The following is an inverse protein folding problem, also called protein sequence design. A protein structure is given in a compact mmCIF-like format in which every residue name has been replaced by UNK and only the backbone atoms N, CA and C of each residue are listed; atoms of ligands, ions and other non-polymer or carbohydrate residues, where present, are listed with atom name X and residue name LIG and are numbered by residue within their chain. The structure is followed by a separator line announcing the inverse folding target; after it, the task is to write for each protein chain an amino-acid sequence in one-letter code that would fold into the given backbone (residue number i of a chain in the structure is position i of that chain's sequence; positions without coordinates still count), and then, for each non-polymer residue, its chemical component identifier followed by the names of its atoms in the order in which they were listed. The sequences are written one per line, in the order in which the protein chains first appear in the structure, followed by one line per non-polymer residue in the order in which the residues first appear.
data_IF_027885742565
#
_entry.id   IF_027885742565
#
_cell.length_a   1.000
_cell.length_b   1.000
_cell.length_c   1.000
_cell.angle_alpha   90.00
_cell.angle_beta   90.00
_cell.angle_gamma   90.00
#
_symmetry.space_group_name_H-M   'P 1'
#
loop_
_entity.id
_entity.type
_entity.pdbx_description
1 polymer ?
#
# COMPACT_ATOMS: atom_id res chain seq x y z
N UNK A 1 5.75 50.73 -7.60
CA UNK A 1 5.51 50.10 -9.00
C UNK A 1 6.52 49.57 -9.78
N UNK A 2 6.81 48.03 -9.37
CA UNK A 2 7.83 46.94 -9.30
C UNK A 2 6.74 46.24 -10.71
N UNK A 3 7.09 46.10 -11.73
CA UNK A 3 6.99 45.54 -13.18
C UNK A 3 7.33 44.33 -13.13
N UNK A 4 6.40 42.66 -12.70
CA UNK A 4 6.22 41.32 -12.97
C UNK A 4 6.65 41.11 -14.94
N UNK A 5 7.32 40.67 -15.30
CA UNK A 5 7.93 40.47 -16.81
C UNK A 5 6.33 39.18 -17.05
N UNK A 6 5.65 39.03 -18.26
CA UNK A 6 4.65 38.51 -18.27
C UNK A 6 5.28 37.30 -19.35
N UNK A 7 4.67 36.02 -19.14
CA UNK A 7 5.03 35.41 -19.84
C UNK A 7 5.91 35.15 -21.18
N UNK A 8 5.37 35.88 -21.58
CA UNK A 8 5.54 36.46 -23.50
C UNK A 8 7.39 37.18 -23.66
N UNK A 9 7.73 37.75 -22.49
CA UNK A 9 9.18 38.16 -23.01
C UNK A 9 10.08 37.16 -22.20
N UNK A 10 9.66 36.21 -21.54
CA UNK A 10 10.96 34.51 -21.17
C UNK A 10 10.86 34.12 -22.99
N UNK A 11 9.66 33.97 -23.33
CA UNK A 11 9.95 33.40 -24.64
C UNK A 11 10.66 34.10 -26.45
N UNK A 12 10.44 35.35 -25.77
CA UNK A 12 11.52 36.47 -26.86
C UNK A 12 12.57 36.39 -26.36
N UNK A 13 13.29 36.18 -25.54
CA UNK A 13 14.87 35.77 -25.29
C UNK A 13 15.16 34.59 -25.40
N UNK A 14 14.26 33.60 -26.00
CA UNK A 14 14.85 32.09 -26.04
C UNK A 14 14.86 32.35 -27.53
N UNK A 15 14.29 32.91 -28.25
CA UNK A 15 14.26 33.36 -29.48
C UNK A 15 15.51 33.73 -30.02
N UNK A 16 15.55 34.66 -29.36
CA UNK A 16 17.35 35.87 -29.61
C UNK A 16 18.56 34.94 -29.56
N UNK A 17 18.84 34.10 -29.16
CA UNK A 17 19.50 33.24 -28.91
C UNK A 17 20.07 32.26 -29.96
N UNK A 18 18.93 32.42 -30.72
CA UNK A 18 18.80 30.91 -31.52
C UNK A 18 19.47 31.56 -32.99
N UNK A 19 19.26 33.14 -33.48
CA UNK A 19 19.75 33.51 -34.22
C UNK A 19 21.27 34.01 -34.37
N UNK A 20 22.25 33.81 -33.82
CA UNK A 20 23.23 34.06 -33.26
C UNK A 20 23.80 33.46 -34.14
N UNK A 21 23.80 32.08 -33.82
CA UNK A 21 24.56 31.14 -34.62
C UNK A 21 24.52 30.12 -35.57
N UNK A 22 23.98 30.76 -36.79
CA UNK A 22 23.88 30.30 -37.68
C UNK A 22 25.24 29.23 -38.72
N UNK A 23 25.70 28.02 -38.01
CA UNK A 23 26.84 27.63 -38.84
C UNK A 23 27.15 26.36 -37.55
N UNK A 24 26.67 24.95 -38.00
CA UNK A 24 26.23 23.96 -38.05
C UNK A 24 25.22 23.47 -37.00
N UNK A 25 24.34 23.01 -37.91
CA UNK A 25 23.24 22.70 -37.73
C UNK A 25 23.55 20.44 -38.22
N UNK A 26 23.61 20.39 -36.37
CA UNK A 26 23.26 18.89 -36.35
C UNK A 26 23.13 18.85 -34.54
N UNK A 27 22.10 17.91 -34.00
CA UNK A 27 21.94 17.41 -32.54
C UNK A 27 21.43 18.54 -31.72
N UNK A 28 20.76 19.38 -31.43
CA UNK A 28 20.85 20.12 -30.10
C UNK A 28 18.86 20.01 -30.00
N UNK A 29 18.31 19.02 -30.36
CA UNK A 29 16.85 19.21 -30.11
C UNK A 29 16.16 18.14 -28.91
N UNK A 30 17.32 17.79 -28.42
CA UNK A 30 16.48 16.34 -26.90
C UNK A 30 17.11 17.23 -25.55
N UNK A 31 18.16 18.23 -25.67
CA UNK A 31 18.94 18.56 -24.23
C UNK A 31 18.58 19.80 -23.73
N UNK A 32 17.64 20.67 -24.54
CA UNK A 32 17.42 21.83 -23.99
C UNK A 32 15.58 21.33 -23.42
N UNK A 33 15.03 20.33 -24.07
CA UNK A 33 13.62 20.45 -23.28
C UNK A 33 13.77 19.61 -21.74
N UNK A 34 14.66 18.87 -21.22
CA UNK A 34 15.57 18.39 -20.32
C UNK A 34 16.17 19.51 -19.21
N UNK A 35 16.84 20.54 -19.91
CA UNK A 35 17.71 21.28 -18.79
C UNK A 35 16.01 22.23 -18.82
N UNK A 36 15.24 22.47 -19.60
CA UNK A 36 14.28 23.51 -18.73
C UNK A 36 13.95 22.56 -17.80
N UNK A 37 12.94 21.58 -17.90
CA UNK A 37 12.62 20.51 -16.71
C UNK A 37 13.68 21.01 -15.54
N UNK A 38 14.67 20.83 -15.63
CA UNK A 38 15.68 20.57 -14.56
C UNK A 38 15.51 22.25 -13.89
N UNK A 39 15.18 23.02 -14.79
CA UNK A 39 15.78 24.64 -14.43
C UNK A 39 14.38 25.21 -13.19
N UNK A 40 13.22 24.31 -14.16
CA UNK A 40 11.79 24.46 -13.67
C UNK A 40 11.67 23.98 -12.31
N UNK A 41 12.11 22.78 -12.00
CA UNK A 41 12.50 21.85 -11.10
C UNK A 41 13.27 22.75 -9.54
N UNK A 42 14.65 23.19 -10.02
CA UNK A 42 15.36 24.08 -9.40
C UNK A 42 14.59 25.88 -8.85
N UNK A 43 13.46 25.98 -9.06
CA UNK A 43 12.94 27.19 -9.08
C UNK A 43 11.63 26.94 -7.77
N UNK A 44 11.22 25.56 -7.71
CA UNK A 44 10.04 25.73 -7.09
C UNK A 44 10.66 24.89 -5.97
N UNK A 45 9.52 25.52 -4.79
CA UNK A 45 9.95 24.79 -3.31
C UNK A 45 10.35 23.38 -3.32
N UNK A 46 10.45 22.55 -2.15
CA UNK A 46 10.06 21.08 -1.82
C UNK A 46 8.92 20.89 -1.34
N UNK A 47 7.90 21.74 -0.82
CA UNK A 47 6.71 22.29 -0.87
C UNK A 47 5.87 22.03 -1.92
N UNK A 48 6.06 22.74 -2.99
CA UNK A 48 5.53 22.82 -3.93
C UNK A 48 5.78 21.78 -4.82
N UNK A 49 6.79 21.27 -5.04
CA UNK A 49 6.82 20.27 -5.84
C UNK A 49 6.28 18.78 -5.05
N UNK A 50 6.00 18.70 -3.73
CA UNK A 50 5.14 17.66 -3.19
C UNK A 50 4.09 17.58 -3.02
N UNK A 51 3.74 19.20 -3.17
CA UNK A 51 2.08 18.92 -3.82
C UNK A 51 1.75 18.93 -5.06
N UNK A 52 2.28 19.06 -5.72
CA UNK A 52 2.10 18.91 -7.03
C UNK A 52 2.57 17.29 -7.36
N UNK A 53 3.26 16.39 -6.79
CA UNK A 53 3.00 14.96 -6.72
C UNK A 53 1.97 14.56 -6.09
N UNK A 54 1.76 15.20 -5.04
CA UNK A 54 0.49 14.52 -4.28
C UNK A 54 -0.86 14.85 -5.28
N UNK A 55 -1.22 15.63 -5.89
CA UNK A 55 -2.44 16.15 -6.80
C UNK A 55 -2.02 14.75 -7.89
N UNK A 56 -1.19 14.49 -8.19
CA UNK A 56 -0.97 13.86 -9.83
C UNK A 56 -1.03 12.85 -9.15
N UNK A 57 -0.97 12.10 -7.83
CA UNK A 57 -1.38 10.63 -7.30
C UNK A 57 -2.67 10.47 -7.35
N UNK A 58 -3.41 11.47 -7.22
CA UNK A 58 -5.14 11.18 -7.45
C UNK A 58 -5.54 11.36 -5.49
N UNK A 59 -6.89 11.83 -5.44
CA UNK A 59 -7.39 11.40 -4.65
C UNK A 59 -7.69 9.98 -4.01
N UNK A 60 -7.75 9.48 -2.78
CA UNK A 60 -7.75 8.23 -2.40
C UNK A 60 -6.30 6.95 -2.52
N UNK A 61 -5.33 8.15 -2.45
CA UNK A 61 -4.10 7.35 -2.62
C UNK A 61 -3.29 7.41 -1.50
N UNK A 62 -2.65 6.76 -1.21
CA UNK A 62 -1.54 6.31 -0.27
C UNK A 62 -0.28 6.28 -0.13
N UNK A 63 0.23 7.37 0.52
CA UNK A 63 1.54 8.28 0.23
C UNK A 63 2.54 7.69 1.41
N UNK A 64 3.67 7.60 0.95
CA UNK A 64 4.87 7.65 1.80
C UNK A 64 6.28 8.36 1.37
N UNK A 65 7.35 8.96 2.26
CA UNK A 65 8.25 9.59 1.80
C UNK A 65 9.19 9.46 1.06
N UNK A 66 9.06 7.99 0.61
CA UNK A 66 10.28 7.62 -0.52
C UNK A 66 10.14 8.04 -2.04
N UNK A 67 8.75 7.89 -1.74
CA UNK A 67 7.89 8.28 -2.89
C UNK A 67 8.65 9.84 -3.93
N UNK A 68 8.51 10.31 -3.14
CA UNK A 68 8.98 12.47 -3.15
C UNK A 68 10.91 12.38 -3.33
N UNK A 69 11.49 11.34 -3.33
CA UNK A 69 13.11 11.46 -3.25
C UNK A 69 13.58 12.49 -4.27
N UNK A 70 12.72 12.55 -5.22
CA UNK A 70 13.41 13.44 -6.60
C UNK A 70 13.32 14.92 -5.64
N UNK A 71 11.78 15.26 -4.76
CA UNK A 71 11.86 16.43 -4.45
C UNK A 71 12.70 17.47 -3.62
N UNK A 72 13.19 16.75 -3.19
CA UNK A 72 14.21 17.12 -1.70
C UNK A 72 15.00 16.33 -0.87
N UNK A 73 15.17 16.69 0.01
CA UNK A 73 16.49 15.81 0.89
C UNK A 73 14.94 15.43 1.92
N UNK A 74 15.33 14.14 2.50
CA UNK A 74 14.32 12.89 3.27
C UNK A 74 13.83 14.22 5.01
N UNK A 75 14.33 15.07 5.01
CA UNK A 75 13.95 14.96 6.02
C UNK A 75 13.19 16.67 5.68
N UNK A 76 13.68 17.19 4.93
CA UNK A 76 12.91 18.37 4.70
C UNK A 76 11.16 17.58 4.13
N UNK A 77 11.17 16.38 3.34
CA UNK A 77 10.06 15.77 2.97
C UNK A 77 9.20 15.58 4.27
N UNK A 78 9.64 14.63 4.75
CA UNK A 78 9.23 14.64 6.45
C UNK A 78 8.41 15.65 6.66
N UNK A 79 9.04 16.96 7.28
CA UNK A 79 8.44 18.29 7.31
C UNK A 79 7.25 18.45 6.72
N UNK A 80 7.19 18.43 5.56
CA UNK A 80 6.15 19.22 4.33
C UNK A 80 4.95 18.25 4.70
N UNK A 81 5.28 16.65 4.58
CA UNK A 81 4.41 15.74 4.64
C UNK A 81 3.25 15.87 6.14
N UNK A 82 4.49 16.03 7.34
CA UNK A 82 4.01 16.58 8.53
C UNK A 82 2.82 17.81 8.48
N UNK A 83 3.70 18.89 8.23
CA UNK A 83 2.91 20.07 8.02
C UNK A 83 1.52 20.07 7.29
N UNK A 84 1.48 19.17 5.99
CA UNK A 84 0.24 19.07 5.03
C UNK A 84 -0.70 18.55 5.68
N UNK A 85 -0.28 17.10 6.49
CA UNK A 85 -1.52 16.47 7.66
C UNK A 85 -1.54 17.80 8.88
N UNK A 86 -0.84 18.15 9.55
CA UNK A 86 -1.36 19.54 9.99
C UNK A 86 -2.41 20.46 9.70
N UNK A 87 -2.52 20.73 8.15
CA UNK A 87 -3.33 21.71 7.92
C UNK A 87 -4.06 21.08 7.36
N UNK A 88 -4.52 19.75 7.18
CA UNK A 88 -6.08 18.68 6.59
C UNK A 88 -6.01 18.60 5.47
N UNK A 89 -4.37 18.52 4.72
CA UNK A 89 -4.61 18.44 3.57
C UNK A 89 -4.36 17.29 3.16
N UNK A 90 -3.51 16.27 4.39
CA UNK A 90 -3.24 15.09 4.04
C UNK A 90 -3.85 14.11 5.83
N UNK A 91 -3.90 12.78 5.41
CA UNK A 91 -4.26 11.92 6.98
C UNK A 91 -3.16 11.58 7.14
N UNK A 92 -2.93 11.35 8.43
CA UNK A 92 -2.13 10.21 9.01
C UNK A 92 -2.37 8.74 8.71
N UNK A 93 -2.24 8.14 8.56
CA UNK A 93 -2.55 6.21 8.54
C UNK A 93 -1.89 5.71 9.70
N UNK A 94 -0.37 6.01 9.77
CA UNK A 94 0.70 5.48 10.45
C UNK A 94 1.93 6.45 10.64
N UNK A 95 3.01 5.98 11.14
CA UNK A 95 4.22 6.74 11.17
C UNK A 95 4.96 6.36 9.49
N UNK A 96 4.76 7.77 8.98
CA UNK A 96 5.36 7.50 7.16
C UNK A 96 4.58 6.87 6.68
N UNK A 97 3.12 6.85 6.75
CA UNK A 97 2.34 6.45 5.68
C UNK A 97 1.16 7.72 5.71
N UNK A 98 0.67 8.10 4.60
CA UNK A 98 0.31 9.51 4.28
C UNK A 98 -1.30 8.71 3.41
N UNK A 99 -2.14 9.72 4.40
CA UNK A 99 -3.54 9.15 2.91
C UNK A 99 -3.91 10.94 2.33
N UNK A 100 -3.97 10.69 0.85
CA UNK A 100 -4.48 11.56 -0.04
C UNK A 100 -6.17 11.61 0.47
N UNK A 101 -6.99 12.04 1.16
CA UNK A 101 -8.28 11.93 1.12
C UNK A 101 -9.40 12.12 0.04
N UNK A 102 -9.89 11.09 -0.09
CA UNK A 102 -11.33 11.18 -0.94
C UNK A 102 -12.06 11.64 -0.50
N UNK A 103 -13.29 12.72 -0.94
CA UNK A 103 -14.45 12.99 0.19
C UNK A 103 -15.46 12.70 -0.45
N UNK A 104 -16.25 12.03 -0.06
CA UNK A 104 -17.56 11.70 -0.24
C UNK A 104 -18.56 13.00 -0.73
N UNK A 105 -18.72 13.83 -1.90
CA UNK A 105 -19.90 14.37 -2.91
C UNK A 105 -21.02 14.16 -2.36
N UNK A 106 -21.53 13.06 -2.43
CA UNK A 106 -22.50 12.70 -3.28
C UNK A 106 -23.61 12.27 -1.84
N UNK A 107 -23.25 11.38 -0.74
CA UNK A 107 -23.57 11.24 0.32
C UNK A 107 -23.46 12.33 1.91
N UNK A 108 -22.33 12.58 1.63
CA UNK A 108 -21.76 13.61 2.47
C UNK A 108 -21.12 12.49 3.91
N UNK A 109 -20.76 11.70 3.63
CA UNK A 109 -20.06 10.36 4.66
C UNK A 109 -19.35 10.85 5.24
N UNK A 110 -18.42 12.33 4.32
CA UNK A 110 -17.43 12.61 4.75
C UNK A 110 -15.67 12.29 4.09
N UNK A 111 -14.55 11.53 4.99
CA UNK A 111 -13.53 10.66 4.01
C UNK A 111 -14.18 9.75 3.98
N UNK A 112 -14.06 9.02 2.63
CA UNK A 112 -13.82 7.83 2.52
C UNK A 112 -12.20 7.07 2.47
N UNK A 113 -12.23 6.14 3.41
CA UNK A 113 -10.80 5.79 3.68
C UNK A 113 -10.41 4.84 3.15
N UNK A 114 -9.00 4.05 2.86
CA UNK A 114 -8.81 2.75 2.43
C UNK A 114 -9.00 1.99 2.42
N UNK A 115 -9.24 0.71 2.23
CA UNK A 115 -9.37 -0.49 1.86
C UNK A 115 -8.85 -1.04 3.37
N UNK A 116 -8.82 -2.10 3.92
CA UNK A 116 -7.54 -2.69 4.75
C UNK A 116 -6.48 -3.44 4.46
N UNK A 117 -6.95 -4.41 3.12
CA UNK A 117 -6.42 -5.03 1.83
C UNK A 117 -5.79 -4.12 1.40
N UNK A 118 -5.73 -2.66 1.04
CA UNK A 118 -4.81 -2.02 0.04
C UNK A 118 -3.96 -1.16 1.08
N UNK A 119 -4.56 -0.92 2.09
CA UNK A 119 -3.23 -0.64 3.16
C UNK A 119 -2.03 -1.63 3.39
N UNK A 120 -2.51 -2.99 3.48
CA UNK A 120 -1.70 -3.94 3.72
C UNK A 120 -0.71 -4.19 2.82
N UNK A 121 -1.18 -4.13 1.55
CA UNK A 121 -0.59 -4.14 0.41
C UNK A 121 0.72 -3.56 0.28
N UNK A 122 0.41 -1.84 0.46
CA UNK A 122 1.18 -1.25 0.43
C UNK A 122 2.35 -1.22 1.58
N UNK A 123 1.64 -1.51 2.50
CA UNK A 123 3.17 -1.74 3.34
C UNK A 123 3.65 -3.08 3.33
N UNK A 124 3.17 -3.78 2.76
CA UNK A 124 4.26 -5.07 2.28
C UNK A 124 5.36 -4.52 1.02
N UNK A 125 4.62 -3.86 0.44
CA UNK A 125 5.63 -3.26 -1.06
C UNK A 125 6.47 -2.35 0.14
N UNK A 126 6.41 -1.45 0.46
CA UNK A 126 6.84 -0.51 1.16
C UNK A 126 8.20 -1.00 1.86
N UNK A 127 7.77 -2.19 2.60
CA UNK A 127 8.83 -2.08 4.26
C UNK A 127 9.43 -3.36 3.63
N UNK A 128 8.92 -4.07 2.41
CA UNK A 128 9.44 -5.05 2.24
C UNK A 128 9.07 -6.51 2.83
N UNK A 129 8.29 -6.75 3.30
CA UNK A 129 7.59 -7.79 4.93
C UNK A 129 6.55 -8.00 3.87
N UNK A 130 6.32 -9.49 4.46
CA UNK A 130 5.04 -10.53 4.61
C UNK A 130 3.86 -9.92 5.64
N UNK A 131 2.73 -9.73 4.96
CA UNK A 131 1.53 -9.79 6.08
C UNK A 131 0.35 -10.89 5.60
N UNK A 132 0.38 -11.85 6.86
CA UNK A 132 -0.88 -12.92 7.03
C UNK A 132 -1.96 -12.51 7.75
N UNK A 133 -3.03 -12.54 7.31
CA UNK A 133 -4.51 -12.41 8.14
C UNK A 133 -4.49 -13.33 8.87
N UNK A 134 -4.87 -12.86 10.00
CA UNK A 134 -5.20 -13.52 11.14
C UNK A 134 -6.54 -13.39 12.18
N UNK A 135 -6.52 -14.23 12.86
CA UNK A 135 -7.96 -14.34 13.89
C UNK A 135 -9.43 -13.89 12.95
N UNK A 136 -10.24 -13.39 13.64
CA UNK A 136 -11.44 -13.72 13.08
C UNK A 136 -11.41 -12.93 11.28
N UNK A 137 -10.20 -12.20 11.32
CA UNK A 137 -10.51 -11.86 9.82
C UNK A 137 -10.61 -12.81 8.87
N UNK A 138 -8.91 -13.24 8.59
CA UNK A 138 -9.21 -14.78 7.93
C UNK A 138 -9.88 -15.26 7.71
N UNK A 139 -11.09 -15.94 9.10
CA UNK A 139 -12.40 -16.54 9.28
C UNK A 139 -13.58 -16.13 8.56
N UNK A 140 -13.28 -14.50 7.99
CA UNK A 140 -14.26 -13.86 7.84
C UNK A 140 -13.89 -13.79 6.09
N UNK A 141 -12.39 -13.69 5.38
CA UNK A 141 -12.17 -13.65 4.01
C UNK A 141 -12.37 -15.38 3.77
N UNK A 142 -12.30 -16.29 4.20
CA UNK A 142 -12.40 -17.22 3.97
C UNK A 142 -14.54 -17.96 3.91
N UNK A 143 -14.91 -17.34 3.99
CA UNK A 143 -16.53 -16.98 4.11
C UNK A 143 -16.85 -18.27 5.54
N UNK A 144 -15.56 -18.27 6.15
CA UNK A 144 -15.83 -19.56 7.63
C UNK A 144 -16.84 -18.68 9.06
N UNK A 145 -16.68 -17.10 8.71
CA UNK A 145 -17.53 -15.81 9.73
C UNK A 145 -18.65 -15.28 9.18
N UNK A 146 -19.30 -14.55 9.22
CA UNK A 146 -20.10 -13.54 8.80
C UNK A 146 -19.57 -12.21 9.85
N UNK A 147 -18.77 -12.49 10.55
CA UNK A 147 -18.11 -11.25 11.44
C UNK A 147 -17.29 -10.23 10.74
N UNK A 148 -17.23 -9.30 10.74
CA UNK A 148 -16.29 -7.94 9.92
C UNK A 148 -16.16 -7.61 11.35
N UNK A 149 -14.54 -8.04 11.59
CA UNK A 149 -13.70 -6.90 12.15
C UNK A 149 -13.47 -5.85 12.51
N UNK A 150 -13.87 -4.54 13.05
CA UNK A 150 -13.62 -3.28 13.43
C UNK A 150 -11.78 -3.57 13.06
N UNK A 151 -11.24 -3.96 14.13
CA UNK A 151 -9.42 -4.01 13.99
C UNK A 151 -9.32 -5.56 13.21
N UNK A 152 -8.25 -5.58 12.21
CA UNK A 152 -7.65 -6.55 11.59
C UNK A 152 -6.52 -6.94 12.01
N UNK A 153 -5.99 -8.06 12.74
CA UNK A 153 -4.53 -8.65 13.13
C UNK A 153 -4.19 -9.56 12.18
N UNK A 154 -2.68 -9.02 11.04
CA UNK A 154 -2.03 -9.74 10.55
C UNK A 154 -0.61 -9.70 11.52
N UNK A 155 -0.31 -11.21 11.01
CA UNK A 155 1.15 -11.80 11.79
C UNK A 155 1.98 -10.98 10.79
N UNK A 156 3.31 -10.55 10.78
CA UNK A 156 4.26 -10.20 10.11
C UNK A 156 5.84 -10.74 10.58
N UNK A 157 6.83 -10.72 9.50
CA UNK A 157 7.88 -10.64 9.92
C UNK A 157 8.63 -9.77 9.94
N UNK A 158 8.01 -8.50 10.03
CA UNK A 158 8.28 -7.40 10.16
C UNK A 158 8.25 -6.46 11.36
N UNK A 159 8.45 -4.95 11.62
CA UNK A 159 8.27 -4.35 13.14
C UNK A 159 6.69 -4.56 13.41
N UNK A 160 6.26 -4.22 14.49
CA UNK A 160 4.98 -5.22 15.55
C UNK A 160 4.59 -3.17 15.58
N UNK A 161 3.20 -2.68 14.71
CA UNK A 161 2.91 -1.83 14.85
C UNK A 161 1.21 -1.31 15.03
N UNK A 162 0.21 -0.66 15.20
CA UNK A 162 -0.72 -0.30 14.51
C UNK A 162 -0.80 0.60 13.35
N UNK A 163 -2.02 0.29 12.76
CA UNK A 163 -2.14 1.62 12.02
C UNK A 163 -3.91 1.88 12.10
N UNK A 164 -3.98 3.11 12.03
CA UNK A 164 -5.32 3.37 12.42
C UNK A 164 -5.75 4.56 11.09
N UNK A 165 -7.46 3.62 10.67
CA UNK A 165 -7.84 3.70 9.48
C UNK A 165 -9.56 4.35 9.58
N UNK A 166 -9.39 5.31 10.57
CA UNK A 166 -10.44 6.47 10.47
C UNK A 166 -11.79 5.66 11.57
N UNK A 167 -12.70 6.06 11.62
CA UNK A 167 -14.01 5.80 12.21
C UNK A 167 -13.71 4.63 13.70
N UNK A 168 -12.64 4.02 14.44
CA UNK A 168 -12.38 3.14 15.06
C UNK A 168 -12.08 1.81 14.79
N UNK A 169 -11.56 1.83 12.62
CA UNK A 169 -10.85 0.64 12.11
C UNK A 169 -9.62 0.38 12.35
N UNK A 170 -9.24 -0.36 12.23
CA UNK A 170 -7.44 -0.55 12.38
C UNK A 170 -6.87 -1.48 11.80
N UNK A 171 -5.65 -1.38 11.98
CA UNK A 171 -5.02 -2.74 11.12
C UNK A 171 -3.55 -2.91 12.65
N UNK A 172 -3.73 -3.93 13.17
CA UNK A 172 -2.81 -4.29 14.26
C UNK A 172 -1.73 -5.68 13.56
N UNK A 173 -0.41 -5.07 13.72
CA UNK A 173 0.41 -5.70 13.00
C UNK A 173 1.09 -6.62 14.04
N UNK A 174 1.41 -8.42 14.25
CA UNK A 174 1.64 -8.67 15.61
C UNK A 174 3.07 -9.65 14.83
N UNK A 175 3.97 -9.43 14.99
CA UNK A 175 5.46 -10.42 14.84
C UNK A 175 5.78 -11.50 15.41
N UNK A 176 5.55 -12.39 14.34
CA UNK A 176 6.10 -13.57 14.39
C UNK A 176 7.31 -14.21 14.28
N UNK A 177 8.01 -14.50 15.36
CA UNK A 177 9.38 -15.66 15.08
C UNK A 177 9.02 -16.90 14.44
N UNK A 178 8.12 -17.44 14.22
CA UNK A 178 8.09 -18.84 13.09
C UNK A 178 8.10 -18.44 11.90
N UNK A 179 9.43 -18.81 11.39
CA UNK A 179 9.66 -18.84 10.03
C UNK A 179 8.45 -19.45 9.32
N UNK A 180 8.04 -20.93 9.86
CA UNK A 180 7.29 -21.35 8.92
C UNK A 180 6.33 -21.09 8.40
N UNK A 181 5.66 -19.50 9.35
CA UNK A 181 4.30 -18.99 9.00
C UNK A 181 4.54 -18.67 7.57
N UNK A 182 5.93 -17.94 7.19
CA UNK A 182 6.20 -17.27 6.31
C UNK A 182 6.59 -17.91 5.19
N UNK A 183 6.80 -19.49 5.10
CA UNK A 183 7.69 -20.33 4.07
C UNK A 183 6.23 -20.77 3.60
N UNK A 184 5.08 -20.59 3.74
CA UNK A 184 3.98 -20.97 2.56
C UNK A 184 4.37 -20.22 1.37
N UNK A 185 3.91 -20.76 0.22
CA UNK A 185 3.88 -20.24 -1.17
C UNK A 185 2.64 -20.12 -2.17
N UNK A 186 1.96 -21.24 -1.73
CA UNK A 186 0.01 -21.27 -1.85
C UNK A 186 -0.50 -20.22 -0.50
N UNK A 187 -0.90 -18.75 -1.07
CA UNK A 187 -1.89 -18.03 -0.35
C UNK A 187 -3.29 -18.38 0.76
N UNK A 188 -3.52 -19.51 -0.11
CA UNK A 188 -4.88 -20.00 0.45
C UNK A 188 -4.59 -21.24 1.09
N UNK A 189 -3.38 -22.23 1.39
CA UNK A 189 -2.97 -22.75 2.14
C UNK A 189 -2.74 -22.62 3.31
N UNK A 190 -1.85 -21.12 3.27
CA UNK A 190 -1.99 -20.50 4.43
C UNK A 190 -2.93 -20.19 4.87
N UNK A 191 -3.93 -19.15 4.47
CA UNK A 191 -5.03 -18.81 5.18
C UNK A 191 -6.10 -20.11 5.43
N UNK A 192 -5.91 -21.28 5.15
CA UNK A 192 -6.74 -22.28 5.50
C UNK A 192 -6.13 -22.74 7.22
N UNK A 193 -4.81 -23.14 6.83
CA UNK A 193 -3.49 -23.16 8.48
C UNK A 193 -4.29 -22.34 9.47
N UNK A 194 -4.25 -20.35 9.22
CA UNK A 194 -4.46 -19.93 9.68
C UNK A 194 -5.87 -19.79 10.58
N UNK A 195 -7.19 -20.04 9.19
CA UNK A 195 -8.14 -20.46 9.48
C UNK A 195 -8.43 -21.69 11.02
N UNK A 196 -7.99 -22.26 10.61
CA UNK A 196 -8.16 -23.94 11.34
C UNK A 196 -6.95 -23.50 12.74
N UNK A 197 -6.16 -23.00 12.67
CA UNK A 197 -5.51 -22.48 14.23
C UNK A 197 -6.47 -21.54 14.91
N UNK A 198 -6.99 -20.64 14.49
CA UNK A 198 -7.85 -19.61 15.23
C UNK A 198 -9.70 -20.12 15.38
N UNK A 199 -9.89 -21.03 15.08
CA UNK A 199 -11.18 -22.40 15.25
C UNK A 199 -11.02 -22.71 16.32
N UNK A 200 -9.35 -23.66 15.98
CA UNK A 200 -9.14 -24.76 17.22
C UNK A 200 -9.40 -26.14 16.77
N UNK A 201 -8.49 -26.70 17.38
CA UNK A 201 -8.46 -28.69 17.08
C UNK A 201 -10.08 -28.94 17.78
N UNK A 202 -11.08 -29.73 17.52
CA UNK A 202 -12.24 -30.28 17.79
C UNK A 202 -13.39 -29.17 18.09
N UNK A 203 -13.13 -28.27 17.62
CA UNK A 203 -14.37 -27.00 16.90
C UNK A 203 -14.82 -26.69 15.55
N UNK A 204 -14.52 -27.64 14.62
CA UNK A 204 -15.01 -27.83 13.13
C UNK A 204 -16.53 -28.17 13.60
N UNK A 205 -17.40 -26.99 13.08
CA UNK A 205 -19.08 -27.26 12.82
C UNK A 205 -18.79 -27.55 11.17
N UNK A 206 -20.05 -28.68 10.66
CA UNK A 206 -20.01 -28.96 9.51
C UNK A 206 -20.31 -27.98 8.61
N UNK A 207 -20.98 -26.83 8.83
CA UNK A 207 -20.71 -25.57 7.59
C UNK A 207 -19.26 -25.36 7.62
N UNK A 208 -18.80 -25.17 8.35
CA UNK A 208 -17.07 -25.18 8.09
C UNK A 208 -16.08 -25.71 7.70
N UNK A 209 -16.01 -26.94 7.76
CA UNK A 209 -16.41 -28.44 6.56
C UNK A 209 -16.32 -28.11 5.10
N UNK A 210 -17.38 -28.05 5.25
CA UNK A 210 -18.42 -27.69 3.59
C UNK A 210 -17.27 -26.39 3.15
N UNK A 211 -17.18 -25.45 3.70
CA UNK A 211 -16.48 -23.96 2.95
C UNK A 211 -15.21 -24.44 2.90
N UNK A 212 -14.55 -24.74 3.77
CA UNK A 212 -13.34 -25.62 3.84
C UNK A 212 -13.13 -26.62 2.50
N UNK A 213 -13.86 -27.48 2.33
CA UNK A 213 -13.48 -28.50 1.50
C UNK A 213 -13.57 -27.81 -0.40
N UNK A 214 -14.67 -26.71 -0.29
CA UNK A 214 -14.75 -25.78 -1.53
C UNK A 214 -13.58 -25.01 -1.51
N UNK A 215 -12.81 -24.69 -0.62
CA UNK A 215 -11.36 -23.78 -0.84
C UNK A 215 -10.17 -25.45 -1.06
N UNK A 216 -10.14 -26.28 -0.88
CA UNK A 216 -9.56 -27.21 -0.84
C UNK A 216 -9.62 -28.20 -2.39
N UNK A 217 -10.95 -27.53 -2.86
CA UNK A 217 -10.80 -27.97 -4.31
C UNK A 217 -10.32 -27.39 -5.53
N UNK A 218 -10.11 -25.80 -4.82
CA UNK A 218 -9.10 -25.18 -5.88
C UNK A 218 -8.20 -25.11 -5.70
N UNK A 219 -7.55 -25.88 -5.11
CA UNK A 219 -5.86 -25.33 -5.23
C UNK A 219 -5.10 -27.11 -5.28
N UNK A 220 -4.69 -26.75 -6.13
CA UNK A 220 -3.81 -27.76 -7.27
C UNK A 220 -3.37 -28.85 -5.76
N UNK A 221 -3.29 -30.16 -6.75
CA UNK A 221 -2.16 -31.05 -5.44
C UNK A 221 -0.93 -30.73 -5.18
N UNK A 222 0.24 -30.07 -6.08
CA UNK A 222 1.22 -29.70 -5.91
C UNK A 222 1.61 -29.06 -5.07
N UNK A 223 0.47 -27.62 -5.04
CA UNK A 223 0.50 -27.00 -4.29
C UNK A 223 0.27 -27.28 -3.19
N UNK A 224 -0.70 -27.97 -2.84
CA UNK A 224 -1.30 -28.62 -1.63
C UNK A 224 -0.16 -29.54 -0.60
N UNK A 225 1.01 -30.52 -1.54
CA UNK A 225 1.86 -30.98 -1.00
C UNK A 225 2.89 -30.46 -0.86
N UNK A 226 3.30 -29.52 -1.66
CA UNK A 226 4.52 -28.45 -1.36
C UNK A 226 3.96 -27.75 -0.14
N UNK A 227 3.21 -27.38 0.59
CA UNK A 227 2.88 -26.42 1.52
C UNK A 227 2.90 -26.83 2.79
N UNK A 228 1.70 -28.44 3.03
CA UNK A 228 0.84 -28.80 3.99
C UNK A 228 1.76 -29.29 4.97
N UNK A 229 3.29 -29.74 5.01
CA UNK A 229 4.21 -30.21 5.66
C UNK A 229 4.36 -29.27 6.58
N UNK A 230 4.28 -27.63 6.41
CA UNK A 230 4.49 -26.39 7.24
C UNK A 230 3.98 -26.18 8.28
N UNK A 231 2.41 -26.98 8.15
CA UNK A 231 1.46 -27.06 8.91
C UNK A 231 1.33 -27.51 10.14
N UNK A 232 0.72 -27.61 11.70
CA UNK A 232 0.63 -28.45 12.62
C UNK A 232 0.30 -29.73 12.03
N UNK A 233 0.86 -30.58 12.64
CA UNK A 233 0.38 -32.12 12.57
C UNK A 233 -1.51 -32.42 12.40
N UNK A 234 -1.98 -31.85 13.78
CA UNK A 234 -3.54 -32.10 13.94
C UNK A 234 -4.45 -30.94 12.66
N UNK A 235 -3.11 -30.16 12.00
CA UNK A 235 -4.32 -29.34 10.81
C UNK A 235 -3.68 -30.31 9.64
N UNK A 236 -2.52 -31.04 9.46
CA UNK A 236 -2.33 -31.92 8.32
C UNK A 236 -3.55 -32.95 8.09
N UNK A 237 -4.05 -33.83 9.06
CA UNK A 237 -4.47 -34.81 9.54
C UNK A 237 -5.77 -34.28 9.18
N UNK A 238 -6.35 -33.02 10.05
CA UNK A 238 -7.99 -32.52 9.51
C UNK A 238 -8.22 -32.16 8.32
N UNK A 239 -7.35 -31.86 7.29
CA UNK A 239 -7.90 -31.28 6.09
C UNK A 239 -6.63 -32.41 4.89
N UNK A 240 -6.35 -32.82 5.33
CA UNK A 240 -5.80 -34.41 4.69
C UNK A 240 -7.29 -35.29 4.49
N UNK A 241 -8.39 -35.48 5.91
CA UNK A 241 -9.21 -36.34 5.85
C UNK A 241 -10.53 -35.14 4.83
N UNK A 242 -10.29 -33.75 5.14
CA UNK A 242 -11.60 -33.43 4.17
C UNK A 242 -11.20 -33.03 2.77
N UNK A 243 -10.06 -33.43 2.16
CA UNK A 243 -9.70 -33.37 0.71
C UNK A 243 -10.12 -34.68 0.71
N UNK A 244 -9.89 -36.38 1.46
CA UNK A 244 -10.55 -37.53 0.98
C UNK A 244 -11.63 -37.86 0.73
N UNK A 245 -12.74 -37.16 1.58
CA UNK A 245 -14.18 -36.63 1.19
C UNK A 245 -14.80 -36.02 0.91
#
# INVERSE_FOLDING_TARGET
MKFFPTFVTVFHLALECVEARAGSLTFCHVTNMDYICDMEKQLKSTHQLIKEAVIDSGEGSILYPNQFASCGDSTAIRQVLSRMTKEGYLVRLAHGLYYYPKVDTKWGTGIIYPSIEEVARIIEERDKITLIPSGTYVLNKLGLSTQIPMNVVYITNGSPRTIKLGKGRGIQLKRSNDMNNFAYTSELVRMLVFALREIGQGNLTEVHKSILKKHLRSISEEEYKRDIHLAPQWIQDELNRLREQ
#
